data_IF_345747157752
#
_entry.id   IF_345747157752
#
_cell.length_a   1.000
_cell.length_b   1.000
_cell.length_c   1.000
_cell.angle_alpha   90.00
_cell.angle_beta   90.00
_cell.angle_gamma   90.00
#
_symmetry.space_group_name_H-M   'P 1'
#
loop_
_entity.id
_entity.type
_entity.pdbx_description
1 polymer ?
#
# COMPACT_ATOMS: atom_id res chain seq x y z
N UNK A 1 11.19 -9.91 -29.21
CA UNK A 1 12.38 -9.66 -28.90
C UNK A 1 13.17 -9.22 -27.43
N UNK A 2 14.32 -9.63 -26.89
CA UNK A 2 14.57 -8.79 -26.15
C UNK A 2 14.38 -6.94 -25.82
N UNK A 3 14.32 -6.57 -26.59
CA UNK A 3 13.52 -4.79 -26.46
C UNK A 3 11.97 -5.00 -25.99
N UNK A 4 11.77 -5.75 -26.11
CA UNK A 4 9.71 -6.05 -25.78
C UNK A 4 9.89 -6.40 -24.43
N UNK A 5 10.62 -7.80 -23.84
CA UNK A 5 10.70 -8.31 -22.51
C UNK A 5 11.21 -6.73 -21.60
N UNK A 6 12.00 -5.63 -21.92
CA UNK A 6 12.78 -5.10 -21.27
C UNK A 6 12.06 -3.85 -20.61
N UNK A 7 10.69 -3.58 -21.85
CA UNK A 7 9.85 -2.84 -21.74
C UNK A 7 8.62 -2.97 -20.82
N UNK A 8 8.34 -3.98 -21.06
CA UNK A 8 7.09 -4.76 -20.33
C UNK A 8 7.55 -4.75 -18.47
N UNK A 9 8.76 -5.25 -18.22
CA UNK A 9 9.86 -5.21 -16.71
C UNK A 9 9.79 -3.90 -17.01
N UNK A 10 10.01 -3.14 -17.23
CA UNK A 10 10.23 -1.53 -17.17
C UNK A 10 8.78 -0.63 -16.37
N UNK A 11 7.87 -1.26 -16.92
CA UNK A 11 6.56 -0.83 -16.68
C UNK A 11 5.76 -1.02 -15.59
N UNK A 12 5.77 -2.51 -15.57
CA UNK A 12 5.57 -3.87 -14.23
C UNK A 12 6.48 -3.12 -13.53
N UNK A 13 7.81 -3.46 -13.19
CA UNK A 13 8.89 -2.25 -12.35
C UNK A 13 8.50 -0.95 -11.66
N UNK A 14 8.30 -0.39 -12.61
CA UNK A 14 7.61 1.15 -12.38
C UNK A 14 6.38 1.00 -10.96
N UNK A 15 5.23 0.04 -11.46
CA UNK A 15 4.65 -0.62 -10.09
C UNK A 15 4.48 -0.36 -9.26
N UNK A 16 5.73 -1.26 -9.15
CA UNK A 16 6.12 -2.36 -7.95
C UNK A 16 6.84 -1.17 -7.00
N UNK A 17 7.61 -0.14 -7.41
CA UNK A 17 7.97 0.87 -6.70
C UNK A 17 7.00 1.92 -6.36
N UNK A 18 5.54 2.02 -7.19
CA UNK A 18 4.76 3.30 -6.50
C UNK A 18 3.99 2.30 -5.57
N UNK A 19 3.52 0.92 -5.84
CA UNK A 19 3.19 0.77 -4.75
C UNK A 19 4.07 0.07 -3.44
N UNK A 20 5.21 0.33 -3.41
CA UNK A 20 6.36 0.17 -2.20
C UNK A 20 6.34 1.92 -1.81
N UNK A 21 6.02 2.90 -2.44
CA UNK A 21 5.88 4.05 -1.61
C UNK A 21 4.50 4.37 -0.96
N UNK A 22 3.57 3.91 -1.28
CA UNK A 22 2.59 3.77 -0.46
C UNK A 22 2.33 3.31 1.16
N UNK A 23 3.75 2.39 1.08
CA UNK A 23 3.89 1.58 1.99
C UNK A 23 5.23 1.72 3.57
N UNK A 24 5.83 2.18 2.43
CA UNK A 24 7.42 2.76 2.95
C UNK A 24 7.69 3.97 1.65
N UNK A 25 7.55 5.24 2.66
CA UNK A 25 7.92 6.37 1.82
C UNK A 25 9.74 6.41 1.73
N UNK A 26 9.82 6.00 0.58
CA UNK A 26 11.40 5.72 0.13
C UNK A 26 11.70 7.38 -1.06
N UNK A 27 12.94 7.80 -0.93
CA UNK A 27 13.08 9.09 -1.11
C UNK A 27 13.34 10.28 -0.65
N UNK A 28 13.81 10.76 -0.70
CA UNK A 28 13.17 12.03 -0.52
C UNK A 28 12.08 13.45 -0.11
N UNK A 29 11.79 14.13 0.48
CA UNK A 29 10.35 15.05 -0.30
C UNK A 29 10.53 16.12 -1.12
N UNK A 30 12.36 16.07 -1.70
CA UNK A 30 12.16 16.88 -2.90
C UNK A 30 12.35 15.80 -4.12
N UNK A 31 12.52 14.84 -3.94
CA UNK A 31 12.04 13.82 -4.96
C UNK A 31 10.66 13.42 -4.89
N UNK A 32 9.58 13.44 -3.90
CA UNK A 32 8.54 12.88 -3.79
C UNK A 32 7.33 13.09 -2.51
N UNK A 33 7.67 14.45 -2.85
CA UNK A 33 7.01 15.23 -1.87
C UNK A 33 5.48 15.48 -1.64
N UNK A 34 4.43 14.62 -2.44
CA UNK A 34 3.13 14.51 -2.50
C UNK A 34 3.05 13.15 -1.49
N UNK A 35 3.79 11.78 -2.30
CA UNK A 35 3.58 10.33 -1.56
C UNK A 35 3.74 10.71 -0.19
N UNK A 36 5.20 11.24 0.15
CA UNK A 36 5.80 11.47 1.74
C UNK A 36 5.15 12.32 2.74
N UNK A 37 4.53 13.10 2.50
CA UNK A 37 3.44 14.26 2.81
C UNK A 37 2.17 13.55 3.12
N UNK A 38 1.42 12.61 2.37
CA UNK A 38 0.30 11.97 2.37
C UNK A 38 0.77 11.08 3.50
N UNK A 39 1.98 10.36 3.96
CA UNK A 39 2.22 9.19 4.06
C UNK A 39 2.23 9.83 5.72
N UNK A 40 3.13 11.01 5.79
CA UNK A 40 2.84 11.63 7.11
C UNK A 40 1.40 12.29 8.11
N UNK A 41 1.46 12.77 6.92
CA UNK A 41 -0.23 13.15 7.68
C UNK A 41 -1.40 11.67 8.09
N UNK A 42 -1.26 10.95 7.07
CA UNK A 42 -2.09 9.91 7.06
C UNK A 42 -1.82 8.80 7.86
N UNK A 43 -0.73 8.61 8.69
CA UNK A 43 -0.06 8.04 9.82
C UNK A 43 0.30 8.32 11.01
N UNK A 44 1.41 9.52 10.50
CA UNK A 44 1.82 10.11 12.38
C UNK A 44 0.96 11.34 12.38
N UNK A 45 0.81 12.16 11.79
CA UNK A 45 -0.01 13.16 12.21
C UNK A 45 -1.93 12.69 12.64
N UNK A 46 -1.78 10.87 12.56
CA UNK A 46 -2.95 10.25 12.74
C UNK A 46 -3.15 10.07 13.90
N UNK A 47 -2.54 8.34 13.65
CA UNK A 47 -2.63 6.95 15.03
C UNK A 47 -1.44 7.80 15.97
N UNK A 48 -0.48 8.23 15.31
CA UNK A 48 0.60 8.63 16.83
C UNK A 48 0.26 9.68 17.83
N UNK A 49 -0.82 10.42 17.18
CA UNK A 49 -1.22 11.64 17.82
C UNK A 49 -2.40 11.33 18.89
N UNK A 50 -2.89 10.45 18.17
CA UNK A 50 -4.01 10.28 18.87
C UNK A 50 -3.48 9.29 20.10
N UNK A 51 -2.96 8.35 19.82
CA UNK A 51 -2.23 7.64 20.61
C UNK A 51 -1.51 8.10 21.62
N UNK A 52 -0.92 9.43 21.73
CA UNK A 52 -0.24 10.69 22.58
C UNK A 52 1.34 9.87 22.65
N UNK A 53 1.93 9.65 21.06
CA UNK A 53 2.91 9.42 20.81
C UNK A 53 3.64 10.99 20.48
N UNK A 54 3.01 11.40 19.55
CA UNK A 54 3.31 12.37 19.11
C UNK A 54 2.66 14.21 19.97
N UNK A 55 2.94 14.67 20.31
CA UNK A 55 2.34 16.57 20.85
C UNK A 55 2.95 17.64 20.19
N UNK A 56 2.31 18.00 20.24
CA UNK A 56 2.53 19.81 19.56
C UNK A 56 3.53 20.28 20.77
N UNK A 57 4.52 21.55 20.01
CA UNK A 57 5.02 22.43 21.57
C UNK A 57 5.07 24.16 21.19
N UNK A 58 3.68 23.88 19.64
CA UNK A 58 3.64 25.48 19.96
C UNK A 58 1.94 25.27 19.09
N UNK A 59 1.47 26.37 18.86
CA UNK A 59 -0.21 26.36 18.28
C UNK A 59 -0.21 26.08 17.23
N UNK A 60 0.49 25.25 16.85
CA UNK A 60 0.68 24.97 15.16
C UNK A 60 -1.25 24.55 14.62
N UNK A 61 -1.95 25.10 14.13
CA UNK A 61 -2.95 25.25 13.26
C UNK A 61 -3.99 25.79 14.22
N UNK A 62 -3.57 26.50 14.49
CA UNK A 62 -4.11 27.41 16.21
C UNK A 62 -4.60 26.41 17.76
N UNK A 63 -3.86 25.38 17.39
CA UNK A 63 -4.15 24.25 18.51
C UNK A 63 -5.06 23.23 17.87
N UNK A 64 -5.73 23.75 17.02
CA UNK A 64 -7.03 22.44 16.69
C UNK A 64 -6.82 21.63 15.70
N UNK A 65 -5.77 20.48 16.38
CA UNK A 65 -5.63 19.31 15.59
C UNK A 65 -5.47 18.25 16.16
N UNK A 66 -5.00 16.91 15.48
CA UNK A 66 -5.19 15.40 16.01
C UNK A 66 -4.49 15.44 17.63
N UNK A 67 -3.73 16.20 17.80
CA UNK A 67 -2.79 15.91 19.25
C UNK A 67 -3.80 16.65 20.64
N UNK A 68 -4.54 17.16 19.97
CA UNK A 68 -5.71 17.87 21.15
C UNK A 68 -6.82 17.53 20.96
N UNK A 69 -7.38 16.32 19.82
CA UNK A 69 -8.10 15.51 19.84
C UNK A 69 -9.35 16.35 18.95
N UNK A 70 -8.90 17.49 18.25
CA UNK A 70 -9.62 17.73 17.25
C UNK A 70 -9.64 16.72 16.13
N UNK A 71 -10.43 16.76 15.47
CA UNK A 71 -10.96 15.91 14.32
C UNK A 71 -10.33 17.11 13.09
N UNK A 72 -9.63 16.99 12.27
CA UNK A 72 -9.14 17.27 11.26
C UNK A 72 -9.44 16.81 9.90
N UNK A 73 -10.21 16.91 9.25
CA UNK A 73 -11.00 16.31 8.17
C UNK A 73 -10.00 16.04 7.03
N UNK A 74 -9.09 16.95 6.77
CA UNK A 74 -7.91 16.82 5.74
C UNK A 74 -6.96 15.71 5.92
N UNK A 75 -6.41 15.56 7.54
CA UNK A 75 -5.55 14.65 7.88
C UNK A 75 -6.18 13.21 7.80
N UNK A 76 -7.70 12.71 8.25
CA UNK A 76 -8.08 11.96 8.22
C UNK A 76 -8.49 11.17 6.67
N UNK A 77 -8.80 12.27 5.88
CA UNK A 77 -8.69 11.87 3.96
C UNK A 77 -7.75 11.68 3.62
N UNK A 78 -6.54 11.83 4.35
CA UNK A 78 -5.41 11.53 3.59
C UNK A 78 -4.64 9.60 3.80
N UNK A 79 -5.31 9.19 5.26
CA UNK A 79 -5.39 7.64 4.96
C UNK A 79 -5.86 6.97 4.00
N UNK A 80 -7.33 7.79 3.70
CA UNK A 80 -8.26 7.35 2.39
C UNK A 80 -7.75 6.95 1.44
N UNK A 81 -6.80 8.29 0.91
CA UNK A 81 -5.75 8.62 -0.40
C UNK A 81 -4.77 7.85 -0.45
N UNK A 82 -3.85 7.34 0.56
CA UNK A 82 -3.42 6.28 0.12
C UNK A 82 -2.90 5.22 0.14
N UNK A 83 -4.52 4.55 0.99
CA UNK A 83 -4.76 3.53 0.53
C UNK A 83 -5.73 3.31 -0.83
N UNK A 84 -7.13 4.17 -1.13
CA UNK A 84 -7.85 3.67 -2.11
C UNK A 84 -7.31 4.34 -3.03
N UNK A 85 -6.37 5.58 -3.16
CA UNK A 85 -6.14 6.83 -4.08
C UNK A 85 -4.68 5.50 -4.90
N UNK A 86 -3.73 5.78 -3.67
CA UNK A 86 -2.42 5.39 -4.59
C UNK A 86 -2.21 3.68 -4.64
N UNK A 87 -2.66 3.18 -3.53
CA UNK A 87 -2.15 1.70 -3.47
C UNK A 87 -3.02 1.05 -3.81
N UNK A 88 -4.70 0.98 -4.08
CA UNK A 88 -5.26 0.32 -5.15
C UNK A 88 -4.96 0.38 -6.34
N UNK A 89 -4.44 1.90 -7.20
CA UNK A 89 -4.37 1.77 -8.70
C UNK A 89 -3.42 1.13 -8.99
N UNK A 90 -2.07 1.18 -8.41
CA UNK A 90 -0.88 0.55 -8.45
C UNK A 90 -1.27 -0.66 -8.63
N UNK A 91 -2.07 -1.69 -7.22
CA UNK A 91 -2.08 -2.98 -7.04
C UNK A 91 -3.35 -3.44 -8.47
N UNK A 92 -4.13 -2.93 -8.51
CA UNK A 92 -4.92 -3.39 -9.96
C UNK A 92 -4.43 -3.44 -11.37
N UNK A 93 -3.03 -2.53 -11.42
CA UNK A 93 -2.27 -2.72 -13.00
C UNK A 93 -1.52 -3.43 -12.86
N UNK A 94 -1.02 -3.99 -11.34
CA UNK A 94 0.21 -4.85 -11.31
C UNK A 94 -1.01 -6.46 -11.46
N UNK A 95 -2.00 -6.68 -10.32
CA UNK A 95 -2.64 -7.69 -10.63
C UNK A 95 -3.37 -7.98 -12.10
N UNK A 96 -3.83 -7.10 -12.91
CA UNK A 96 -3.26 -7.38 -14.41
C UNK A 96 -2.63 -7.41 -15.39
N UNK A 97 -1.54 -6.93 -14.93
CA UNK A 97 0.11 -7.30 -15.66
C UNK A 97 0.59 -8.44 -15.62
N UNK A 98 0.25 -9.23 -14.22
CA UNK A 98 0.51 -10.45 -14.04
C UNK A 98 -0.35 -11.33 -14.72
N UNK A 99 -1.46 -11.24 -14.70
CA UNK A 99 -2.50 -12.14 -15.63
C UNK A 99 -1.88 -11.83 -17.13
N UNK A 100 -1.88 -10.90 -17.44
CA UNK A 100 -1.88 -10.97 -18.99
C UNK A 100 0.07 -11.20 -19.33
N UNK A 101 0.83 -11.90 -18.34
CA UNK A 101 2.12 -12.41 -18.56
C UNK A 101 2.47 -13.69 -17.83
N UNK A 102 1.48 -14.00 -17.27
CA UNK A 102 1.30 -15.17 -16.37
C UNK A 102 2.55 -15.35 -15.31
N UNK A 103 2.79 -14.03 -14.50
CA UNK A 103 3.61 -13.80 -13.60
C UNK A 103 3.23 -14.07 -12.17
N UNK A 104 2.93 -15.19 -11.25
CA UNK A 104 1.64 -15.38 -10.62
C UNK A 104 2.84 -14.34 -9.04
N UNK A 105 4.34 -14.43 -9.21
CA UNK A 105 5.33 -13.92 -8.33
C UNK A 105 5.29 -12.56 -7.93
N UNK A 106 4.56 -11.61 -9.44
CA UNK A 106 4.63 -10.45 -8.97
C UNK A 106 3.39 -10.08 -8.39
N UNK A 107 2.48 -10.87 -8.87
CA UNK A 107 1.15 -10.64 -8.45
C UNK A 107 0.83 -10.65 -5.93
N UNK A 108 1.82 -11.75 -6.11
CA UNK A 108 2.03 -12.44 -4.87
C UNK A 108 2.60 -11.09 -4.04
N UNK A 109 3.79 -10.35 -4.90
CA UNK A 109 4.02 -9.14 -4.27
C UNK A 109 3.33 -8.10 -3.80
N UNK A 110 2.87 -7.71 -5.08
CA UNK A 110 1.57 -6.96 -4.88
C UNK A 110 0.15 -7.29 -3.70
N UNK A 111 0.10 -8.41 -3.70
CA UNK A 111 -0.85 -8.65 -2.23
C UNK A 111 0.06 -8.19 -0.91
N UNK A 112 1.28 -8.49 -0.78
CA UNK A 112 2.28 -8.61 0.62
C UNK A 112 2.01 -6.87 1.09
N UNK A 113 2.36 -6.07 -0.31
CA UNK A 113 2.63 -4.62 -0.54
C UNK A 113 1.26 -4.12 -0.48
N UNK A 114 0.09 -4.93 -0.72
CA UNK A 114 -1.31 -3.78 -0.61
C UNK A 114 -1.71 -3.90 0.94
N UNK A 115 -1.97 -5.14 1.75
CA UNK A 115 -1.84 -5.64 2.44
C UNK A 115 -1.22 -4.85 3.48
N UNK A 116 0.08 -4.68 3.90
CA UNK A 116 1.03 -3.40 4.01
C UNK A 116 0.63 -1.94 4.31
N UNK A 117 -0.19 -1.50 3.44
CA UNK A 117 -0.86 -0.14 3.20
C UNK A 117 -2.03 -0.51 3.86
N UNK A 118 -3.30 -1.49 3.91
CA UNK A 118 -4.54 -1.22 3.96
C UNK A 118 -4.66 -1.92 5.27
N UNK A 119 -4.26 -2.36 5.89
CA UNK A 119 -4.27 -2.68 7.49
C UNK A 119 -4.44 -1.90 8.01
N UNK A 120 -3.53 -0.57 7.77
CA UNK A 120 -3.47 0.49 8.69
C UNK A 120 -4.88 1.19 8.41
N UNK A 121 -5.83 1.37 7.23
CA UNK A 121 -6.80 1.76 6.91
C UNK A 121 -7.87 0.85 7.93
N UNK A 122 -7.75 -0.38 7.70
CA UNK A 122 -8.61 -0.80 8.54
C UNK A 122 -8.43 -0.78 10.15
N UNK A 123 -7.87 -0.48 10.71
CA UNK A 123 -7.36 -0.46 12.21
C UNK A 123 -7.53 0.98 12.35
N UNK A 124 -7.64 2.16 11.36
CA UNK A 124 -8.26 3.01 11.20
C UNK A 124 -9.18 3.68 11.11
N UNK A 125 -10.33 3.06 10.58
CA UNK A 125 -11.61 2.95 10.32
C UNK A 125 -12.70 2.28 10.22
N UNK A 126 -12.23 1.26 11.07
CA UNK A 126 -13.14 -0.15 10.75
C UNK A 126 -13.31 -0.86 10.03
N UNK A 127 -15.23 -1.02 9.79
CA UNK A 127 -15.19 -1.68 8.47
C UNK A 127 -14.46 -0.98 7.28
N UNK A 128 -14.37 -1.08 6.37
CA UNK A 128 -13.81 -0.92 4.82
C UNK A 128 -14.02 -1.80 3.63
N UNK A 129 -14.43 -0.83 2.38
CA UNK A 129 -14.35 -1.43 1.59
C UNK A 129 -12.96 -2.43 1.44
N UNK A 130 -12.88 -3.95 0.74
CA UNK A 130 -12.27 -4.53 0.64
C UNK A 130 -12.32 -5.55 -0.36
N UNK A 131 -13.15 -6.77 -0.31
CA UNK A 131 -13.15 -7.68 -0.99
C UNK A 131 -13.90 -6.99 -2.55
N UNK A 132 -14.21 -5.67 -2.67
CA UNK A 132 -15.37 -5.62 -3.95
C UNK A 132 -14.11 -4.26 -4.34
N UNK A 133 -13.74 -4.07 -3.69
CA UNK A 133 -13.06 -2.42 -3.69
C UNK A 133 -12.11 -2.25 -4.95
N UNK A 134 -11.80 -3.26 -5.63
CA UNK A 134 -11.59 -3.28 -7.25
C UNK A 134 -12.63 -2.89 -8.42
N UNK A 135 -14.05 -3.50 -8.08
CA UNK A 135 -14.72 -3.75 -9.13
C UNK A 135 -15.13 -2.08 -9.40
N UNK A 136 -15.45 -2.16 -10.83
CA UNK A 136 -16.19 -0.87 -11.50
C UNK A 136 -17.88 -0.36 -11.32
N UNK A 137 -17.78 -0.47 -10.01
CA UNK A 137 -19.27 -0.53 -9.60
C UNK A 137 -19.38 1.30 -8.72
N UNK A 138 -20.34 1.69 -9.20
CA UNK A 138 -20.45 2.67 -8.18
C UNK A 138 -20.40 2.57 -6.86
N UNK A 139 -21.09 1.69 -5.88
CA UNK A 139 -21.34 1.26 -4.43
C UNK A 139 -20.66 -0.09 -4.61
N UNK A 140 -19.54 0.47 -3.80
CA UNK A 140 -18.74 -1.00 -2.56
C UNK A 140 -19.04 -1.13 -2.05
N UNK A 141 -19.90 -2.18 -1.25
CA UNK A 141 -20.25 -2.30 0.34
C UNK A 141 -18.77 -2.37 1.19
N UNK A 142 -19.01 -2.15 2.16
CA UNK A 142 -18.25 -2.09 3.27
C UNK A 142 -18.24 -3.67 3.91
N UNK A 143 -16.63 -4.38 4.05
CA UNK A 143 -16.65 -5.50 4.60
C UNK A 143 -16.64 -5.07 6.12
N UNK A 144 -16.53 -6.06 6.85
CA UNK A 144 -16.58 -5.98 8.17
C UNK A 144 -14.98 -6.18 8.99
N UNK A 145 -14.91 -5.71 9.67
CA UNK A 145 -13.48 -5.56 10.35
C UNK A 145 -12.60 -7.19 9.68
N UNK A 146 -13.94 -8.06 10.81
CA UNK A 146 -13.59 -9.66 10.80
C UNK A 146 -13.28 -10.48 9.23
N UNK A 147 -14.18 -9.86 8.34
CA UNK A 147 -14.06 -10.43 6.71
C UNK A 147 -12.72 -9.95 6.24
N UNK A 148 -12.59 -8.26 6.15
CA UNK A 148 -11.48 -8.21 5.95
C UNK A 148 -10.09 -9.12 6.45
N UNK A 149 -10.06 -8.73 7.75
CA UNK A 149 -8.58 -9.84 7.96
C UNK A 149 -8.68 -11.11 7.52
N UNK A 150 -10.02 -11.60 7.60
CA UNK A 150 -9.93 -13.17 7.23
C UNK A 150 -9.72 -13.20 5.46
N UNK A 151 -9.99 -12.08 4.83
CA UNK A 151 -9.36 -12.18 3.71
C UNK A 151 -7.83 -11.66 3.47
N UNK A 152 -7.70 -10.41 4.50
CA UNK A 152 -6.08 -10.27 4.10
C UNK A 152 -5.39 -11.62 4.52
N UNK A 153 -5.89 -12.57 5.54
CA UNK A 153 -4.45 -13.95 5.98
C UNK A 153 -4.92 -14.29 4.97
N UNK A 154 -6.05 -15.09 4.41
CA UNK A 154 -6.31 -15.73 2.91
C UNK A 154 -5.50 -15.07 2.07
N UNK A 155 -5.05 -14.09 1.54
CA UNK A 155 -4.84 -13.27 0.04
C UNK A 155 -3.26 -13.62 0.56
N UNK A 156 -2.56 -13.56 2.18
CA UNK A 156 -1.02 -13.37 2.40
C UNK A 156 -0.34 -14.67 2.65
N UNK A 157 -1.42 -16.01 2.83
CA UNK A 157 -1.24 -17.67 2.82
C UNK A 157 -0.98 -17.22 1.36
N UNK A 158 -2.02 -17.45 0.57
CA UNK A 158 -1.63 -18.16 -0.92
C UNK A 158 -0.73 -17.06 -1.84
N UNK A 159 -0.16 -15.91 -1.42
CA UNK A 159 1.17 -14.76 -1.98
C UNK A 159 2.05 -15.81 -1.02
N UNK A 160 2.54 -15.85 0.13
CA UNK A 160 3.60 -16.68 0.90
C UNK A 160 3.91 -17.71 0.41
N UNK A 161 2.87 -18.93 -0.07
CA UNK A 161 3.07 -19.75 -0.49
C UNK A 161 4.29 -19.94 -2.55
N UNK A 162 3.65 -19.03 -3.25
CA UNK A 162 3.88 -18.72 -4.45
C UNK A 162 5.40 -17.75 -4.51
N UNK A 163 6.08 -17.29 -2.81
CA UNK A 163 7.07 -16.43 -2.97
C UNK A 163 8.14 -17.74 -2.13
N UNK A 164 7.48 -18.42 -1.35
CA UNK A 164 8.47 -19.78 -1.04
C UNK A 164 9.06 -20.25 -2.15
N UNK A 165 8.22 -20.67 -2.59
CA UNK A 165 8.20 -21.52 -3.96
C UNK A 165 9.16 -20.88 -4.91
N UNK A 166 8.92 -19.57 -5.09
CA UNK A 166 10.11 -18.63 -5.80
C UNK A 166 11.70 -18.43 -5.04
N UNK A 167 11.44 -18.44 -3.79
CA UNK A 167 13.09 -18.05 -3.19
C UNK A 167 13.61 -19.25 -2.92
N UNK A 168 12.96 -20.82 -2.69
CA UNK A 168 13.51 -22.34 -3.12
C UNK A 168 14.34 -22.79 -4.11
N UNK A 169 13.67 -22.30 -5.48
CA UNK A 169 14.36 -21.97 -6.32
C UNK A 169 15.40 -20.88 -6.81
N UNK A 170 16.03 -19.96 -6.06
CA UNK A 170 16.82 -19.19 -6.06
C UNK A 170 16.03 -17.82 -6.98
N UNK A 171 15.09 -17.27 -6.88
CA UNK A 171 14.40 -16.37 -7.96
C UNK A 171 14.44 -15.23 -7.82
N UNK A 172 14.60 -14.11 -8.04
CA UNK A 172 14.85 -12.72 -7.89
C UNK A 172 13.46 -12.54 -8.61
N UNK A 173 12.73 -11.46 -8.17
CA UNK A 173 11.69 -10.62 -7.95
C UNK A 173 11.55 -9.65 -8.53
N UNK A 174 11.44 -9.00 -9.67
CA UNK A 174 11.62 -7.77 -9.78
C UNK A 174 12.91 -6.76 -9.33
N UNK A 175 13.93 -7.54 -9.02
CA UNK A 175 15.17 -6.93 -8.55
C UNK A 175 15.71 -5.70 -8.41
N UNK A 176 15.10 -5.02 -9.75
CA UNK A 176 16.02 -3.78 -9.64
C UNK A 176 14.99 -2.72 -9.58
N UNK A 177 13.47 -2.78 -9.19
CA UNK A 177 12.66 -1.57 -8.97
C UNK A 177 11.92 -2.61 -7.22
N UNK A 178 12.44 -3.27 -6.82
CA UNK A 178 12.15 -3.62 -5.09
C UNK A 178 13.34 -3.29 -4.91
N UNK A 179 12.60 -1.79 -4.13
CA UNK A 179 13.50 -1.19 -3.08
C UNK A 179 13.98 -1.43 -1.54
N UNK A 180 13.42 -2.19 -1.69
CA UNK A 180 13.09 -2.80 0.12
C UNK A 180 14.24 -3.84 0.29
N UNK A 181 14.08 -4.94 -0.87
CA UNK A 181 14.24 -6.60 -0.75
C UNK A 181 15.42 -6.77 -2.02
N UNK A 182 14.92 -5.85 -2.75
CA UNK A 182 16.31 -5.94 -4.10
C UNK A 182 15.79 -7.35 -4.82
N UNK A 183 14.22 -7.73 -4.46
CA UNK A 183 13.55 -8.69 -5.10
C UNK A 183 13.74 -10.33 -4.66
N UNK A 184 14.58 -10.37 -3.04
CA UNK A 184 14.41 -11.31 -2.28
C UNK A 184 13.25 -11.49 -2.16
N UNK A 185 12.70 -12.88 -1.84
CA UNK A 185 11.54 -13.46 -2.12
C UNK A 185 11.30 -13.98 -0.78
N UNK A 186 12.53 -14.73 0.37
CA UNK A 186 12.20 -14.89 1.22
C UNK A 186 12.56 -14.26 2.82
#
# INVERSE_FOLDING_TARGET
TEEEGTRDDFAVGGLITALEKTVFPVGTQADDTDVINQYQIAFHLSADCWSGYFGQNNSWEGGNNNTSYFLKDSWIAATYKCTYTNALNAWKKLKKASEDNNTPEVFALAQVLKISAWHKALESFGPIPYSHAADATMNIPFDSEKDVYTAMFKDLTEAIDVLTAKAENGVSIMKNYDAVYAGDAA
#
